data_IF_366551939298
#
_entry.id   IF_366551939298
#
_cell.length_a   1.000
_cell.length_b   1.000
_cell.length_c   1.000
_cell.angle_alpha   90.00
_cell.angle_beta   90.00
_cell.angle_gamma   90.00
#
_symmetry.space_group_name_H-M   'P 1'
#
loop_
_entity.id
_entity.type
_entity.pdbx_description
1 polymer ?
#
# COMPACT_ATOMS: atom_id res chain seq x y z
N UNK A 1 -15.96 26.24 1.05
CA UNK A 1 -15.40 25.54 2.47
C UNK A 1 -15.77 23.47 2.36
N UNK A 2 -17.07 23.42 1.78
CA UNK A 2 -17.09 21.89 1.43
C UNK A 2 -16.46 21.02 0.53
N UNK A 3 -15.68 21.71 -0.39
CA UNK A 3 -15.10 21.26 -1.65
C UNK A 3 -13.65 20.37 -0.70
N UNK A 4 -13.15 21.85 0.12
CA UNK A 4 -11.46 21.51 0.42
C UNK A 4 -11.73 20.87 2.00
N UNK A 5 -13.04 20.57 2.28
CA UNK A 5 -12.86 19.66 3.56
C UNK A 5 -12.66 18.18 2.97
N UNK A 6 -13.25 18.11 1.87
CA UNK A 6 -13.86 16.44 1.45
C UNK A 6 -12.17 16.42 0.57
N UNK A 7 -11.35 17.09 0.08
CA UNK A 7 -10.10 16.89 -0.67
C UNK A 7 -8.97 16.92 0.55
N UNK A 8 -9.39 17.57 1.88
CA UNK A 8 -8.86 17.61 3.07
C UNK A 8 -8.65 16.09 3.86
N UNK A 9 -9.74 15.42 3.91
CA UNK A 9 -10.09 14.17 4.60
C UNK A 9 -9.47 13.06 3.40
N UNK A 10 -9.46 12.81 1.75
CA UNK A 10 -8.96 11.95 1.11
C UNK A 10 -7.93 11.87 1.16
N UNK A 11 -7.25 13.33 1.38
CA UNK A 11 -5.72 12.89 1.36
C UNK A 11 -4.43 12.70 2.66
N UNK A 12 -5.47 12.81 3.49
CA UNK A 12 -5.12 11.50 4.88
C UNK A 12 -4.73 10.37 4.91
N UNK A 13 -5.85 9.65 4.02
CA UNK A 13 -5.61 8.10 4.02
C UNK A 13 -4.40 7.71 3.04
N UNK A 14 -4.94 8.53 1.91
CA UNK A 14 -3.45 8.41 0.88
C UNK A 14 -2.71 8.46 0.92
N UNK A 15 -2.03 9.41 2.06
CA UNK A 15 -0.81 10.14 2.41
C UNK A 15 -0.38 8.85 3.90
N UNK A 16 -0.86 8.09 4.39
CA UNK A 16 -0.57 7.18 5.12
C UNK A 16 -0.28 5.66 4.04
N UNK A 17 -0.64 5.45 2.77
CA UNK A 17 -0.70 3.87 2.13
C UNK A 17 0.80 3.94 2.28
N UNK A 18 1.79 5.01 1.76
CA UNK A 18 3.00 4.47 1.03
C UNK A 18 3.76 3.99 2.50
N UNK A 19 3.53 4.41 3.73
CA UNK A 19 4.48 3.64 5.20
C UNK A 19 3.95 2.61 5.52
N UNK A 20 2.63 2.09 4.77
CA UNK A 20 1.86 1.31 5.59
C UNK A 20 2.51 0.09 4.33
N UNK A 21 2.54 0.22 3.07
CA UNK A 21 3.21 -0.87 1.64
C UNK A 21 4.64 -1.00 2.13
N UNK A 22 5.05 -0.12 2.41
CA UNK A 22 6.42 -0.24 2.69
C UNK A 22 6.76 -1.17 4.18
N UNK A 23 6.46 -0.88 4.95
CA UNK A 23 6.09 -2.31 6.69
C UNK A 23 5.92 -3.19 5.79
N UNK A 24 4.56 -3.03 5.58
CA UNK A 24 4.42 -4.67 4.55
C UNK A 24 5.25 -5.33 3.70
N UNK A 25 5.96 -4.96 3.01
CA UNK A 25 6.93 -5.06 2.02
C UNK A 25 8.06 -5.54 2.96
N UNK A 26 8.53 -4.95 4.16
CA UNK A 26 10.00 -5.70 4.41
C UNK A 26 9.51 -6.37 5.41
N UNK A 27 7.94 -6.39 5.57
CA UNK A 27 7.29 -7.59 6.74
C UNK A 27 7.90 -9.04 5.71
N UNK A 28 7.41 -9.07 4.50
CA UNK A 28 7.55 -10.05 3.16
C UNK A 28 8.26 -10.87 3.52
N UNK A 29 9.52 -9.60 2.99
CA UNK A 29 11.15 -9.86 3.22
C UNK A 29 11.44 -10.88 4.44
N UNK A 30 10.91 -10.20 5.82
CA UNK A 30 12.09 -10.86 6.54
C UNK A 30 11.15 -11.98 7.65
N UNK A 31 10.26 -12.21 6.78
CA UNK A 31 9.35 -13.12 7.66
C UNK A 31 9.25 -14.58 6.84
N UNK A 32 9.68 -15.88 7.49
CA UNK A 32 9.98 -17.04 6.29
C UNK A 32 8.74 -18.42 7.31
N UNK A 33 7.89 -18.73 6.41
CA UNK A 33 7.35 -19.90 7.31
C UNK A 33 7.14 -21.06 5.42
N UNK A 34 6.50 -21.79 5.64
CA UNK A 34 7.24 -23.29 5.16
C UNK A 34 8.49 -23.36 4.25
N UNK A 35 9.50 -23.22 4.88
CA UNK A 35 10.96 -23.53 4.95
C UNK A 35 11.53 -22.46 3.83
N UNK A 36 10.68 -21.17 4.19
CA UNK A 36 10.57 -20.07 2.34
C UNK A 36 10.07 -18.88 3.26
N UNK A 37 11.14 -17.52 2.66
CA UNK A 37 10.31 -16.42 3.07
C UNK A 37 9.11 -15.78 2.46
N UNK A 38 8.55 -15.63 3.26
CA UNK A 38 6.61 -15.33 2.18
C UNK A 38 6.63 -15.02 1.12
N UNK A 39 7.49 -13.99 0.99
CA UNK A 39 7.88 -12.56 -0.60
C UNK A 39 8.03 -13.68 -1.37
N UNK A 40 8.30 -15.03 -1.29
CA UNK A 40 8.49 -15.78 -3.05
C UNK A 40 6.89 -16.15 -3.30
N UNK A 41 5.78 -16.24 -2.35
CA UNK A 41 4.51 -16.98 -2.73
C UNK A 41 3.41 -16.03 -4.05
N UNK A 42 3.72 -16.41 -4.85
CA UNK A 42 2.77 -15.68 -6.29
C UNK A 42 1.97 -15.34 -5.25
N UNK A 43 0.71 -15.43 -4.65
CA UNK A 43 -0.37 -14.68 -3.83
C UNK A 43 0.16 -13.36 -3.11
N UNK A 44 1.27 -13.74 -2.77
CA UNK A 44 1.58 -12.31 -2.06
C UNK A 44 2.10 -11.54 -2.76
N UNK A 45 2.93 -11.66 -4.00
CA UNK A 45 3.53 -10.93 -4.20
C UNK A 45 2.31 -9.94 -5.68
N UNK A 46 1.04 -10.86 -5.98
CA UNK A 46 0.25 -10.40 -6.50
C UNK A 46 -0.41 -9.39 -5.75
N UNK A 47 -0.78 -9.74 -4.54
CA UNK A 47 -1.01 -8.50 -3.64
C UNK A 47 -0.41 -7.84 -3.32
N UNK A 48 0.73 -7.26 -3.16
CA UNK A 48 1.85 -6.77 -2.78
C UNK A 48 2.13 -5.68 -4.29
N UNK A 49 2.03 -5.80 -5.56
CA UNK A 49 1.60 -5.40 -6.42
C UNK A 49 -0.15 -4.48 -6.99
N UNK A 50 -1.28 -5.32 -5.99
CA UNK A 50 -2.49 -4.58 -6.41
C UNK A 50 -2.46 -3.26 -5.29
N UNK A 51 -2.05 -3.59 -4.35
CA UNK A 51 -1.14 -2.22 -3.47
C UNK A 51 -0.71 -1.21 -3.99
N UNK A 52 0.41 -1.56 -4.96
CA UNK A 52 1.20 -0.48 -5.53
C UNK A 52 0.01 0.27 -6.30
N UNK A 53 -0.48 -0.70 -7.59
CA UNK A 53 -1.67 -0.08 -8.06
C UNK A 53 -2.74 1.22 -7.52
N UNK A 54 -2.98 0.68 -6.35
CA UNK A 54 -4.56 1.35 -5.49
C UNK A 54 -3.54 2.92 -5.08
N UNK A 55 -2.38 2.31 -4.38
CA UNK A 55 -1.75 4.10 -4.05
C UNK A 55 -1.55 4.46 -4.77
N UNK A 56 -1.01 4.43 -6.37
CA UNK A 56 -0.80 4.94 -7.20
C UNK A 56 -2.44 5.76 -8.34
N UNK A 57 -3.15 4.82 -7.58
CA UNK A 57 -4.34 5.57 -8.47
C UNK A 57 -4.95 6.53 -7.19
N UNK A 58 -4.72 6.09 -5.76
CA UNK A 58 -4.89 7.24 -5.14
C UNK A 58 -4.30 8.25 -4.81
N UNK A 59 -2.72 8.38 -5.51
CA UNK A 59 -2.16 9.52 -5.58
C UNK A 59 -2.59 10.47 -6.63
N UNK A 60 -3.26 9.95 -7.70
CA UNK A 60 -3.52 10.32 -9.19
C UNK A 60 -5.12 11.59 -8.75
N UNK A 61 -5.62 10.96 -7.73
CA UNK A 61 -7.04 11.18 -7.38
C UNK A 61 -6.78 12.56 -6.85
N UNK A 62 -5.28 12.93 -6.20
CA UNK A 62 -5.55 13.81 -4.74
C UNK A 62 -4.40 14.90 -5.71
N UNK A 63 -3.69 14.72 -6.72
CA UNK A 63 -3.50 15.62 -7.76
C UNK A 63 -4.12 16.83 -8.10
#
# INVERSE_FOLDING_TARGET
>A
MAHEAVAALARKPSASLPKMQAITLDYLKTREQFGRKIGTFQVLQHRAVDMVVELEQSRSMVM
#
